data_IF_252799942793
#
_entry.id   IF_252799942793
#
_cell.length_a   1.000
_cell.length_b   1.000
_cell.length_c   1.000
_cell.angle_alpha   90.00
_cell.angle_beta   90.00
_cell.angle_gamma   90.00
#
_symmetry.space_group_name_H-M   'P 1'
#
loop_
_entity.id
_entity.type
_entity.pdbx_description
1 polymer ?
#
# COMPACT_ATOMS: atom_id res chain seq x y z
N UNK A 1 14.73 30.00 2.94
CA UNK A 1 13.92 29.72 1.39
C UNK A 1 12.01 29.48 1.74
N UNK A 2 11.23 30.22 1.42
CA UNK A 2 9.83 30.09 1.79
C UNK A 2 9.73 29.09 0.65
N UNK A 3 9.35 27.71 1.65
CA UNK A 3 8.60 26.48 1.11
C UNK A 3 7.27 27.14 0.42
N UNK A 4 7.20 26.78 -1.06
CA UNK A 4 5.92 26.92 -1.62
C UNK A 4 5.03 25.51 -1.22
N UNK A 5 4.02 25.40 -0.30
CA UNK A 5 3.44 24.84 0.11
C UNK A 5 2.31 24.24 -1.43
N UNK A 6 2.40 22.82 -1.66
CA UNK A 6 1.95 22.06 -2.54
C UNK A 6 0.11 22.54 -2.08
N UNK A 7 -0.15 23.00 -3.26
CA UNK A 7 -1.97 23.08 -3.50
C UNK A 7 -2.26 22.12 -2.64
N UNK A 8 -3.42 22.35 -2.12
CA UNK A 8 -4.58 21.09 -1.56
C UNK A 8 -4.75 20.22 -1.66
N UNK A 9 -4.49 20.38 -3.00
CA UNK A 9 -5.32 19.60 -4.23
C UNK A 9 -4.59 18.54 -4.65
N UNK A 10 -3.07 18.68 -4.34
CA UNK A 10 -2.03 17.38 -4.74
C UNK A 10 -2.17 16.38 -3.18
N UNK A 11 -2.60 17.08 -1.86
CA UNK A 11 -2.78 16.33 -1.14
C UNK A 11 -3.63 15.43 -0.80
N UNK A 12 -4.45 15.70 -1.85
CA UNK A 12 -5.87 14.79 -1.88
C UNK A 12 -5.57 13.86 -2.73
N UNK A 13 -5.27 14.67 -4.39
CA UNK A 13 -5.41 13.63 -5.25
C UNK A 13 -3.97 12.29 -5.31
N UNK A 14 -3.25 12.82 -4.97
CA UNK A 14 -2.17 11.56 -5.02
C UNK A 14 -2.13 10.45 -4.09
N UNK A 15 -3.01 10.41 -2.74
CA UNK A 15 -3.49 9.08 -2.51
C UNK A 15 -4.73 8.18 -3.06
N UNK A 16 -5.47 9.14 -3.74
CA UNK A 16 -6.24 8.82 -4.42
C UNK A 16 -5.77 8.08 -5.76
N UNK A 17 -4.84 8.97 -7.03
CA UNK A 17 -4.57 8.41 -7.85
C UNK A 17 -3.52 6.89 -7.53
N UNK A 18 -2.57 7.10 -6.69
CA UNK A 18 -2.31 5.72 -5.79
C UNK A 18 -3.38 4.99 -6.32
N UNK A 19 -4.20 4.87 -4.89
CA UNK A 19 -4.94 3.89 -4.86
C UNK A 19 -5.93 3.38 -6.66
N UNK A 20 -6.23 4.44 -7.33
CA UNK A 20 -7.15 4.16 -8.37
C UNK A 20 -5.86 3.12 -9.08
N UNK A 21 -4.73 3.46 -9.40
CA UNK A 21 -3.07 2.91 -10.40
C UNK A 21 -3.59 1.77 -9.99
N UNK A 22 -3.30 1.11 -8.86
CA UNK A 22 -2.90 -0.27 -8.39
C UNK A 22 -4.15 -1.20 -8.58
N UNK A 23 -5.30 -0.02 -8.11
CA UNK A 23 -6.67 -1.07 -8.27
C UNK A 23 -7.23 -1.34 -10.11
N UNK A 24 -6.69 -0.69 -10.58
CA UNK A 24 -6.97 -0.70 -12.28
C UNK A 24 -5.75 -1.61 -12.61
N UNK A 25 -4.51 -1.76 -12.14
CA UNK A 25 -3.80 -2.71 -13.27
C UNK A 25 -4.03 -3.96 -12.59
N UNK A 26 -4.11 -4.09 -10.96
CA UNK A 26 -4.61 -5.39 -10.60
C UNK A 26 -6.06 -5.74 -11.54
N UNK A 27 -7.11 -5.35 -11.96
CA UNK A 27 -8.07 -5.62 -12.68
C UNK A 27 -7.73 -5.86 -13.94
N UNK A 28 -7.00 -5.13 -14.62
CA UNK A 28 -6.49 -5.04 -15.87
C UNK A 28 -5.57 -6.53 -16.01
N UNK A 29 -4.47 -6.71 -15.24
CA UNK A 29 -3.40 -7.90 -15.13
C UNK A 29 -4.72 -9.02 -14.85
N UNK A 30 -5.55 -9.22 -14.31
CA UNK A 30 -6.72 -10.53 -14.03
C UNK A 30 -6.92 -10.60 -14.98
N UNK A 31 -7.78 -9.60 -15.51
CA UNK A 31 -8.34 -9.33 -16.97
C UNK A 31 -7.93 -9.83 -18.04
N UNK A 32 -6.28 -9.65 -18.59
CA UNK A 32 -5.77 -10.10 -19.59
C UNK A 32 -5.09 -11.78 -19.27
N UNK A 33 -5.04 -12.32 -17.75
CA UNK A 33 -4.53 -13.45 -17.60
C UNK A 33 -5.51 -14.40 -17.69
N UNK A 34 -7.15 -13.85 -17.31
CA UNK A 34 -8.16 -14.59 -17.68
C UNK A 34 -8.51 -15.27 -19.10
N UNK A 35 -8.34 -13.66 -19.76
CA UNK A 35 -8.62 -13.98 -20.93
C UNK A 35 -7.72 -14.56 -22.34
N UNK A 36 -6.86 -14.20 -21.95
CA UNK A 36 -5.14 -15.11 -22.30
C UNK A 36 -5.05 -16.57 -22.05
N UNK A 37 -5.67 -16.89 -20.96
CA UNK A 37 -5.31 -18.16 -20.28
C UNK A 37 -4.08 -18.39 -19.89
N UNK A 38 -3.83 -17.24 -19.34
CA UNK A 38 -1.69 -17.25 -18.71
C UNK A 38 -2.03 -18.33 -17.33
N UNK A 39 -0.97 -19.10 -17.58
CA UNK A 39 -0.43 -19.78 -16.21
C UNK A 39 0.00 -19.34 -15.18
N UNK A 40 -0.95 -19.19 -13.58
CA UNK A 40 -0.36 -18.47 -12.97
C UNK A 40 -0.42 -19.82 -11.67
N UNK A 41 -0.34 -20.48 -11.75
CA UNK A 41 0.36 -21.57 -10.74
C UNK A 41 -1.21 -22.57 -9.96
N UNK A 42 -2.24 -22.17 -10.58
CA UNK A 42 -3.30 -23.66 -10.72
C UNK A 42 -4.12 -22.67 -9.66
N UNK A 43 -4.06 -21.72 -9.20
CA UNK A 43 -4.58 -21.66 -8.10
C UNK A 43 -6.01 -20.80 -8.27
N UNK A 44 -7.22 -20.43 -7.33
CA UNK A 44 -8.10 -19.99 -7.57
C UNK A 44 -8.46 -18.27 -7.70
N UNK A 45 -7.46 -17.71 -6.47
CA UNK A 45 -6.87 -16.35 -6.68
C UNK A 45 -5.50 -16.31 -6.71
N UNK A 46 -5.13 -15.93 -8.03
CA UNK A 46 -3.79 -16.31 -7.94
C UNK A 46 -3.08 -14.74 -7.50
N UNK A 47 -1.04 -14.91 -7.29
CA UNK A 47 -0.83 -13.81 -6.68
C UNK A 47 -0.35 -13.03 -7.94
N UNK A 48 -0.74 -11.83 -7.35
CA UNK A 48 -0.70 -10.34 -8.18
C UNK A 48 0.76 -10.26 -8.95
N UNK A 49 1.78 -10.79 -8.64
CA UNK A 49 2.75 -10.81 -9.22
C UNK A 49 2.95 -11.72 -10.08
N UNK A 50 2.46 -12.86 -10.12
CA UNK A 50 2.05 -13.79 -10.89
C UNK A 50 1.22 -13.29 -12.25
N UNK A 51 0.55 -12.34 -11.94
CA UNK A 51 -0.43 -11.67 -13.36
C UNK A 51 0.51 -10.80 -13.82
N UNK A 52 1.29 -10.68 -13.25
CA UNK A 52 2.20 -9.41 -14.30
C UNK A 52 3.19 -10.27 -14.61
N UNK A 53 3.55 -11.24 -14.75
CA UNK A 53 4.54 -11.63 -15.29
C UNK A 53 4.66 -12.15 -16.72
N UNK A 54 3.56 -12.39 -17.64
CA UNK A 54 3.65 -12.35 -18.99
C UNK A 54 3.06 -10.63 -19.45
N UNK A 55 3.41 -10.77 -20.84
CA UNK A 55 3.85 -9.65 -21.68
C UNK A 55 2.01 -10.27 -22.20
N UNK A 56 0.87 -9.24 -22.52
CA UNK A 56 1.11 -7.80 -22.31
C UNK A 56 1.03 -7.63 -20.85
N UNK A 57 0.37 -8.01 -20.10
CA UNK A 57 0.49 -7.59 -18.85
C UNK A 57 1.48 -7.40 -17.90
N UNK A 58 2.40 -7.98 -18.23
CA UNK A 58 3.57 -7.31 -17.81
C UNK A 58 4.17 -6.01 -17.83
N UNK A 59 3.14 -5.41 -18.71
CA UNK A 59 3.53 -3.91 -19.22
C UNK A 59 2.73 -2.98 -18.38
N UNK A 60 2.01 -3.97 -18.46
CA UNK A 60 0.56 -3.06 -17.40
C UNK A 60 1.35 -3.09 -16.57
N UNK A 61 1.59 -4.43 -15.22
CA UNK A 61 2.04 -3.93 -13.86
C UNK A 61 3.13 -3.15 -14.06
N UNK A 62 4.08 -3.23 -14.04
CA UNK A 62 5.38 -2.32 -14.73
C UNK A 62 4.80 -0.94 -14.53
N UNK A 63 4.51 -0.57 -15.52
CA UNK A 63 3.91 1.00 -15.65
C UNK A 63 2.78 1.01 -14.22
N UNK A 64 1.44 0.61 -14.13
CA UNK A 64 1.25 0.59 -12.85
C UNK A 64 1.51 0.64 -11.32
N UNK A 65 2.58 -0.22 -11.40
CA UNK A 65 3.04 0.00 -10.07
C UNK A 65 4.66 0.42 -10.06
N UNK A 66 4.93 1.71 -11.09
CA UNK A 66 5.64 2.69 -11.34
C UNK A 66 4.97 3.71 -10.48
N UNK A 67 3.90 4.06 -11.42
CA UNK A 67 2.97 5.15 -11.30
C UNK A 67 2.59 5.43 -9.26
N UNK A 68 1.95 4.20 -9.29
CA UNK A 68 1.66 4.10 -7.38
C UNK A 68 2.56 4.31 -7.03
N UNK A 69 3.83 3.78 -6.84
CA UNK A 69 4.74 3.82 -6.08
C UNK A 69 5.43 6.22 -6.75
N UNK A 70 5.36 6.39 -7.38
CA UNK A 70 5.11 7.92 -7.49
C UNK A 70 4.12 8.39 -6.66
N UNK A 71 3.22 8.51 -6.95
CA UNK A 71 1.65 8.53 -6.21
C UNK A 71 1.80 8.25 -4.54
N UNK A 72 2.33 6.87 -4.27
CA UNK A 72 2.39 6.60 -2.20
C UNK A 72 3.86 7.85 -1.91
N UNK A 73 4.88 7.70 -2.57
CA UNK A 73 5.98 8.99 -2.55
C UNK A 73 5.77 10.15 -2.06
N UNK A 74 4.44 11.09 -3.12
CA UNK A 74 4.06 12.21 -2.82
C UNK A 74 3.07 12.41 -1.50
N UNK A 75 2.58 11.15 -1.43
CA UNK A 75 1.21 10.80 -0.42
C UNK A 75 2.28 11.25 1.31
N UNK A 76 3.39 10.21 1.08
CA UNK A 76 4.11 10.51 2.20
C UNK A 76 4.62 11.66 2.53
N UNK A 77 5.40 12.26 1.34
CA UNK A 77 5.56 13.77 1.90
C UNK A 77 4.59 14.72 2.28
N UNK A 78 3.49 14.71 1.84
CA UNK A 78 2.62 15.44 2.35
C UNK A 78 1.95 15.42 3.83
N UNK A 79 1.86 13.99 3.74
CA UNK A 79 1.60 12.92 5.07
C UNK A 79 2.38 13.83 6.36
N UNK A 80 3.65 13.84 5.93
CA UNK A 80 4.69 14.40 6.88
C UNK A 80 4.72 15.91 6.94
N UNK A 81 4.24 16.67 5.71
CA UNK A 81 4.34 18.03 6.02
C UNK A 81 3.20 18.28 6.88
N UNK A 82 2.12 17.63 6.66
CA UNK A 82 1.08 17.66 7.54
C UNK A 82 1.08 17.48 8.66
N UNK A 83 1.71 16.28 9.11
CA UNK A 83 2.20 15.90 10.69
C UNK A 83 3.05 17.07 11.41
N UNK A 84 3.92 17.84 10.60
CA UNK A 84 4.81 19.06 10.61
C UNK A 84 3.98 20.51 11.08
N UNK A 85 2.83 20.52 10.50
CA UNK A 85 2.29 21.69 10.50
C UNK A 85 1.42 21.75 12.13
N UNK A 86 0.96 20.59 11.65
CA UNK A 86 0.18 19.80 12.82
C UNK A 86 0.69 20.22 14.67
N UNK A 87 2.09 19.80 14.60
CA UNK A 87 2.61 18.98 16.11
C UNK A 87 3.88 20.76 15.54
N UNK A 88 3.70 21.78 15.02
CA UNK A 88 4.76 22.53 14.97
C UNK A 88 4.96 23.15 16.87
N UNK A 89 3.93 23.55 17.21
CA UNK A 89 3.97 24.16 18.79
C UNK A 89 3.91 23.28 19.79
N UNK A 90 3.83 21.52 19.36
CA UNK A 90 3.33 20.48 20.56
C UNK A 90 4.90 20.45 20.94
N UNK A 91 5.17 20.39 22.19
CA UNK A 91 6.34 20.24 23.05
C UNK A 91 6.39 18.53 23.57
N UNK A 92 5.98 17.38 22.19
CA UNK A 92 5.62 16.22 22.20
C UNK A 92 6.95 16.05 21.42
N UNK A 93 8.03 16.24 21.95
CA UNK A 93 9.88 15.72 20.60
C UNK A 93 9.39 14.54 20.23
N UNK A 94 8.86 13.31 21.13
CA UNK A 94 8.70 11.38 20.23
C UNK A 94 7.54 11.68 19.59
N UNK A 95 6.59 12.63 19.53
CA UNK A 95 5.68 12.25 18.38
C UNK A 95 6.49 13.11 17.11
N UNK A 96 7.18 14.16 16.95
CA UNK A 96 7.74 14.82 16.06
C UNK A 96 8.68 13.77 15.23
N UNK A 97 9.39 12.98 15.93
CA UNK A 97 10.57 12.61 15.60
C UNK A 97 9.93 11.16 15.09
N UNK A 98 8.81 10.73 15.50
CA UNK A 98 7.72 8.94 15.02
C UNK A 98 7.23 10.16 13.71
N UNK A 99 6.75 11.10 13.76
CA UNK A 99 6.40 11.72 12.01
C UNK A 99 7.17 11.50 11.16
N UNK A 100 9.02 11.81 11.65
CA UNK A 100 9.96 11.62 10.61
C UNK A 100 9.99 10.32 10.31
N UNK A 101 10.28 9.12 11.22
CA UNK A 101 10.17 8.07 11.14
C UNK A 101 9.24 7.46 10.10
N UNK A 102 7.97 8.07 10.10
CA UNK A 102 6.73 7.30 9.29
C UNK A 102 6.84 8.33 7.78
N UNK A 103 7.47 9.32 7.64
CA UNK A 103 7.85 9.69 6.49
C UNK A 103 8.97 9.08 5.52
N UNK A 104 10.28 8.53 6.42
CA UNK A 104 11.27 7.75 6.12
C UNK A 104 10.90 6.18 5.77
N UNK A 105 10.28 5.81 6.45
CA UNK A 105 9.96 4.41 6.09
C UNK A 105 8.91 4.02 4.90
N UNK A 106 7.55 4.78 5.04
CA UNK A 106 7.21 5.11 3.72
C UNK A 106 7.81 5.64 2.02
N UNK A 107 8.43 6.83 2.49
CA UNK A 107 9.34 7.28 1.18
C UNK A 107 10.43 5.96 0.83
N UNK A 108 10.78 5.21 1.63
CA UNK A 108 11.70 4.25 1.42
C UNK A 108 11.45 2.78 1.35
N UNK A 109 9.70 2.56 1.33
CA UNK A 109 8.84 1.67 0.61
C UNK A 109 8.77 1.68 -0.68
N UNK A 110 8.91 2.52 -1.15
CA UNK A 110 8.21 3.27 -2.80
C UNK A 110 8.94 2.04 -3.79
N UNK A 111 10.40 2.28 -3.93
CA UNK A 111 11.21 1.37 -4.63
C UNK A 111 11.14 0.10 -4.86
N UNK A 112 10.24 -0.36 -4.01
CA UNK A 112 10.08 -1.93 -3.43
C UNK A 112 9.04 -1.92 -4.55
N UNK A 113 7.84 -1.25 -4.67
CA UNK A 113 7.04 -1.23 -6.22
C UNK A 113 7.30 -1.36 -7.49
N UNK A 114 8.25 -0.72 -8.15
CA UNK A 114 8.68 -0.92 -9.33
C UNK A 114 9.64 -1.83 -9.59
N UNK A 115 10.38 -2.31 -8.54
CA UNK A 115 12.05 -3.33 -8.39
C UNK A 115 10.90 -4.52 -8.50
N UNK A 116 9.80 -4.66 -7.56
CA UNK A 116 8.84 -6.07 -7.91
C UNK A 116 8.33 -5.99 -9.29
N UNK A 117 8.06 -5.50 -9.55
CA UNK A 117 7.61 -5.21 -10.96
C UNK A 117 8.04 -5.34 -12.21
N UNK A 118 9.40 -5.14 -12.09
CA UNK A 118 10.07 -4.88 -12.97
C UNK A 118 11.15 -6.60 -13.19
N UNK A 119 11.41 -6.94 -11.89
CA UNK A 119 11.76 -8.28 -11.84
C UNK A 119 10.82 -9.32 -11.57
N UNK A 120 10.64 -10.14 -12.28
CA UNK A 120 9.28 -11.06 -12.60
C UNK A 120 9.97 -12.29 -11.71
N UNK A 121 8.34 -12.96 -11.00
CA UNK A 121 8.22 -14.10 -10.34
C UNK A 121 9.14 -15.46 -10.79
N UNK A 122 9.59 -15.27 -12.03
CA UNK A 122 9.88 -16.61 -12.90
C UNK A 122 11.31 -16.47 -12.97
N UNK A 123 12.00 -15.37 -14.11
CA UNK A 123 13.12 -15.66 -14.04
C UNK A 123 14.44 -14.46 -12.56
N UNK A 124 13.56 -13.90 -12.16
CA UNK A 124 14.32 -12.98 -11.26
C UNK A 124 13.69 -13.04 -9.77
N UNK A 125 13.10 -14.43 -9.43
CA UNK A 125 12.50 -14.63 -8.20
C UNK A 125 12.69 -14.19 -6.77
N UNK A 126 14.35 -14.57 -6.60
CA UNK A 126 14.99 -13.45 -5.02
C UNK A 126 14.35 -12.37 -5.55
N UNK A 127 14.97 -11.33 -6.45
CA UNK A 127 15.28 -9.84 -5.91
C UNK A 127 14.00 -9.23 -6.17
N UNK A 128 12.78 -10.13 -6.51
CA UNK A 128 10.97 -10.04 -6.82
C UNK A 128 10.90 -10.19 -5.62
N UNK A 129 11.16 -11.28 -4.79
CA UNK A 129 10.53 -11.55 -3.12
C UNK A 129 11.05 -10.24 -2.33
N UNK A 130 12.69 -10.33 -2.51
CA UNK A 130 13.45 -9.76 -1.96
C UNK A 130 12.47 -8.48 -1.52
N UNK A 131 12.10 -7.54 -3.12
CA UNK A 131 11.83 -5.81 -3.38
C UNK A 131 10.35 -6.01 -2.45
N UNK A 132 9.43 -7.39 -2.88
CA UNK A 132 8.17 -7.40 -2.24
C UNK A 132 8.20 -7.60 -0.60
N UNK A 133 9.41 -8.15 -0.21
CA UNK A 133 9.26 -8.13 1.46
C UNK A 133 9.49 -7.09 1.95
N UNK A 134 10.58 -6.11 1.21
CA UNK A 134 11.41 -4.89 1.68
C UNK A 134 9.84 -3.65 1.56
N UNK A 135 9.23 -3.68 0.68
CA UNK A 135 8.12 -2.09 0.67
C UNK A 135 7.17 -3.10 1.51
N UNK A 136 6.41 -4.54 2.02
CA UNK A 136 5.75 -4.56 2.75
C UNK A 136 5.91 -4.80 4.74
N UNK A 137 7.41 -4.83 4.52
CA UNK A 137 7.67 -4.28 6.12
C UNK A 137 8.32 -2.98 6.33
N UNK A 138 8.96 -1.97 5.01
CA UNK A 138 8.65 -0.83 5.23
C UNK A 138 7.14 -0.10 5.37
N UNK A 139 6.07 -0.82 4.89
CA UNK A 139 4.84 0.26 4.87
C UNK A 139 3.99 -0.60 5.96
N UNK A 140 4.65 -1.65 7.02
CA UNK A 140 3.61 -2.10 7.91
C UNK A 140 4.64 -1.04 9.57
N UNK A 141 5.84 -0.90 8.80
CA UNK A 141 6.31 0.17 10.00
C UNK A 141 5.55 1.49 9.65
N UNK A 142 5.68 2.10 8.78
CA UNK A 142 4.96 3.48 8.20
C UNK A 142 3.37 3.22 8.79
N UNK A 143 2.56 2.06 8.58
CA UNK A 143 0.86 2.29 8.88
C UNK A 143 1.60 2.73 10.55
N UNK A 144 1.62 1.90 11.13
CA UNK A 144 1.45 1.57 12.19
C UNK A 144 2.55 3.01 13.40
N UNK A 145 3.23 3.57 12.97
CA UNK A 145 3.85 4.64 13.36
C UNK A 145 2.47 6.00 12.74
N UNK A 146 2.04 5.65 12.25
CA UNK A 146 1.22 6.24 11.44
C UNK A 146 0.25 6.70 12.08
N UNK A 147 -0.62 5.89 12.41
CA UNK A 147 -1.30 5.59 13.11
C UNK A 147 -1.67 6.00 14.47
N UNK A 148 -0.32 5.83 15.34
CA UNK A 148 0.33 5.93 16.47
C UNK A 148 0.48 7.33 16.99
N UNK A 149 1.07 8.06 15.42
CA UNK A 149 1.28 9.89 15.17
C UNK A 149 -0.42 10.24 15.57
N UNK A 150 -1.12 9.44 14.38
CA UNK A 150 -2.46 10.44 14.18
C UNK A 150 -3.34 10.45 15.53
N UNK A 151 -3.21 8.98 16.47
CA UNK A 151 -3.66 8.83 17.79
C UNK A 151 -3.28 10.18 18.72
N UNK A 152 -1.94 10.24 18.49
CA UNK A 152 -1.67 11.33 19.41
C UNK A 152 -2.04 13.10 19.28
N UNK A 153 -2.55 13.28 17.88
CA UNK A 153 -2.48 14.44 17.23
C UNK A 153 -4.53 14.33 17.81
N UNK A 154 -5.08 13.17 17.71
CA UNK A 154 -6.34 13.19 18.28
C UNK A 154 -6.30 13.72 19.31
N UNK A 155 -5.41 12.74 20.32
CA UNK A 155 -6.04 13.06 21.79
C UNK A 155 -5.79 14.10 22.36
N UNK A 156 -4.36 14.87 22.02
CA UNK A 156 -4.05 15.93 22.18
C UNK A 156 -5.10 17.32 22.03
N UNK A 157 -5.46 16.70 20.24
CA UNK A 157 -6.98 17.99 19.78
C UNK A 157 -8.02 18.06 21.11
N UNK A 158 -8.74 16.57 21.45
CA UNK A 158 -9.68 16.48 22.54
C UNK A 158 -9.26 17.13 23.79
N UNK A 159 -8.39 16.87 24.27
CA UNK A 159 -7.82 17.30 25.74
C UNK A 159 -7.91 19.00 25.58
N UNK A 160 -7.37 19.78 24.19
CA UNK A 160 -7.95 21.12 24.23
C UNK A 160 -9.06 21.40 24.12
N UNK A 161 -10.26 20.97 23.54
CA UNK A 161 -11.44 20.97 23.20
C UNK A 161 -12.41 20.87 24.67
N UNK A 162 -12.06 19.94 25.38
CA UNK A 162 -12.76 19.40 26.26
C UNK A 162 -12.40 20.70 27.55
N UNK A 163 -11.29 21.24 27.69
CA UNK A 163 -10.71 22.48 28.16
C UNK A 163 -11.54 23.84 28.26
N UNK A 164 -11.16 24.04 26.82
CA UNK A 164 -12.11 25.29 26.01
C UNK A 164 -14.23 25.20 26.18
N UNK A 165 -14.15 24.06 25.69
CA UNK A 165 -15.91 23.91 26.38
C UNK A 165 -16.67 24.12 27.95
N UNK A 166 -15.27 23.73 28.43
CA UNK A 166 -16.01 24.17 29.84
C UNK A 166 -16.16 25.42 30.39
N UNK A 167 -15.52 26.65 28.94
CA UNK A 167 -15.64 28.19 29.58
C UNK A 167 -15.92 29.10 28.39
N UNK A 168 -16.35 28.15 26.93
CA UNK A 168 -17.64 28.76 25.79
C UNK A 168 -17.31 28.13 24.82
N UNK A 169 -18.60 27.97 24.33
CA UNK A 169 -19.17 26.95 23.01
C UNK A 169 -19.02 27.66 21.64
N UNK A 170 -17.83 27.28 21.02
CA UNK A 170 -17.67 27.41 19.65
C UNK A 170 -17.78 26.30 18.88
N UNK A 171 -18.19 26.57 17.58
CA UNK A 171 -18.63 25.54 17.03
C UNK A 171 -17.82 24.73 16.20
N UNK A 172 -16.44 25.42 15.65
CA UNK A 172 -15.42 25.00 15.05
C UNK A 172 -14.47 23.78 15.14
N UNK A 173 -14.50 24.39 16.69
CA UNK A 173 -13.52 22.82 17.22
C UNK A 173 -14.26 21.56 17.25
N UNK A 174 -15.29 21.41 17.36
CA UNK A 174 -15.99 20.29 17.02
C UNK A 174 -16.00 19.96 15.57
N UNK A 175 -16.32 20.15 14.23
CA UNK A 175 -15.97 19.89 13.20
C UNK A 175 -14.63 18.99 13.22
N UNK A 176 -13.64 20.05 13.14
CA UNK A 176 -11.79 19.84 12.74
C UNK A 176 -11.58 18.42 14.06
N UNK A 177 -11.88 18.32 15.22
CA UNK A 177 -11.96 17.04 16.46
C UNK A 177 -12.96 15.66 15.44
N UNK A 178 -14.00 16.28 14.85
CA UNK A 178 -15.00 14.88 14.71
C UNK A 178 -14.26 14.28 13.22
N UNK A 179 -13.42 15.13 12.14
CA UNK A 179 -12.53 14.72 11.31
C UNK A 179 -11.19 14.04 11.29
N UNK A 180 -10.67 14.33 12.41
CA UNK A 180 -9.57 13.98 13.20
C UNK A 180 -9.53 11.96 13.71
N UNK A 181 -11.17 12.08 13.95
CA UNK A 181 -12.07 11.23 14.71
C UNK A 181 -12.26 10.21 13.23
N UNK A 182 -13.04 10.63 12.37
CA UNK A 182 -13.21 9.78 11.76
C UNK A 182 -11.88 9.28 10.83
N UNK A 183 -10.95 10.18 10.32
CA UNK A 183 -9.60 9.57 10.16
C UNK A 183 -8.58 8.72 10.83
N UNK A 184 -8.72 8.71 11.97
CA UNK A 184 -8.07 7.89 13.22
C UNK A 184 -8.74 6.65 13.23
N UNK A 185 -10.21 6.54 12.90
CA UNK A 185 -11.30 5.40 12.67
C UNK A 185 -10.77 4.58 11.78
N UNK A 186 -10.68 4.93 10.41
CA UNK A 186 -10.64 4.74 9.33
C UNK A 186 -8.84 4.23 9.09
N UNK A 187 -8.05 4.89 9.84
CA UNK A 187 -6.41 3.99 9.89
C UNK A 187 -6.52 3.21 10.95
N UNK A 188 -6.89 3.02 12.23
CA UNK A 188 -7.42 2.15 12.70
C UNK A 188 -7.95 0.73 12.26
N UNK A 189 -8.95 1.03 11.37
CA UNK A 189 -9.86 -0.56 10.47
C UNK A 189 -8.14 -0.91 9.70
N UNK A 190 -8.13 -0.22 8.53
CA UNK A 190 -7.30 -0.73 8.17
C UNK A 190 -6.25 -1.10 8.21
N UNK A 191 -5.52 -1.04 9.07
CA UNK A 191 -3.90 -0.83 9.81
C UNK A 191 -4.41 -2.28 10.47
N UNK A 192 -5.11 -2.55 11.32
CA UNK A 192 -5.51 -3.99 11.68
C UNK A 192 -5.80 -5.09 10.88
N UNK A 193 -6.34 -4.37 9.93
CA UNK A 193 -7.01 -5.38 8.45
C UNK A 193 -5.40 -5.65 7.64
N UNK A 194 -4.80 -4.99 7.46
CA UNK A 194 -3.34 -4.70 6.60
C UNK A 194 -2.51 -5.46 7.34
N UNK A 195 -2.31 -5.33 8.73
CA UNK A 195 -1.22 -6.38 9.75
C UNK A 195 -1.85 -7.73 9.70
N UNK A 196 -2.89 -8.31 9.99
CA UNK A 196 -3.21 -10.08 9.79
C UNK A 196 -3.00 -10.30 7.95
N UNK A 197 -3.71 -9.40 7.31
CA UNK A 197 -2.84 -9.32 6.02
C UNK A 197 -1.84 -10.10 5.79
N UNK A 198 -0.90 -8.87 6.11
CA UNK A 198 0.72 -8.98 6.17
C UNK A 198 1.03 -10.19 6.97
N UNK A 199 0.66 -10.57 8.00
CA UNK A 199 1.03 -11.39 8.77
C UNK A 199 0.67 -13.18 7.76
N UNK A 200 -0.63 -12.77 7.04
CA UNK A 200 -0.50 -14.17 6.55
C UNK A 200 0.01 -14.52 5.09
N UNK A 201 0.66 -13.65 4.60
CA UNK A 201 1.02 -13.10 3.65
C UNK A 201 3.10 -13.87 3.62
N UNK A 202 2.92 -12.93 4.19
CA UNK A 202 4.90 -12.78 4.50
C UNK A 202 5.19 -13.62 6.14
N UNK A 203 5.30 -13.54 6.82
CA UNK A 203 5.75 -14.38 7.87
C UNK A 203 4.82 -16.42 8.46
N UNK A 204 3.56 -15.67 8.39
CA UNK A 204 2.45 -17.02 8.12
C UNK A 204 2.57 -17.91 7.10
N UNK A 205 2.88 -17.21 6.11
CA UNK A 205 2.59 -17.99 4.83
C UNK A 205 3.83 -18.48 4.35
N UNK A 206 5.04 -17.96 4.53
CA UNK A 206 6.24 -18.55 4.26
C UNK A 206 6.53 -19.39 5.20
N UNK A 207 5.84 -19.76 6.55
CA UNK A 207 6.70 -20.77 7.51
C UNK A 207 5.59 -22.01 7.63
N UNK A 208 4.83 -21.81 6.91
CA UNK A 208 3.66 -22.96 6.73
C UNK A 208 4.30 -24.30 6.05
N UNK A 209 4.08 -25.48 6.74
CA UNK A 209 4.29 -26.55 6.54
C UNK A 209 4.46 -27.30 5.36
N UNK A 210 5.23 -27.28 4.46
CA UNK A 210 4.49 -28.27 3.04
C UNK A 210 5.56 -28.31 1.33
N UNK A 211 7.11 -28.20 1.93
CA UNK A 211 7.92 -28.07 1.34
C UNK A 211 7.87 -26.96 0.34
N UNK A 212 8.63 -26.60 -0.74
CA UNK A 212 8.97 -25.88 -1.94
C UNK A 212 8.01 -26.53 -2.94
N UNK A 213 7.07 -25.16 -2.96
CA UNK A 213 6.24 -25.02 -4.26
C UNK A 213 6.91 -25.96 -5.77
N UNK A 214 6.73 -27.00 -6.24
CA UNK A 214 6.85 -27.59 -7.09
C UNK A 214 7.16 -26.66 -8.89
N UNK A 215 7.99 -26.73 -9.61
CA UNK A 215 7.77 -26.39 -10.68
C UNK A 215 6.99 -26.98 -11.80
N UNK A 216 6.52 -26.71 -12.81
CA UNK A 216 5.57 -27.16 -14.20
C UNK A 216 6.50 -27.92 -15.15
N UNK A 217 6.42 -28.90 -15.31
CA UNK A 217 7.47 -29.70 -15.81
C UNK A 217 7.13 -29.06 -17.23
N UNK A 218 7.95 -28.95 -18.30
CA UNK A 218 8.34 -28.70 -19.42
C UNK A 218 7.01 -29.77 -20.29
N UNK A 219 7.08 -30.81 -20.10
CA UNK A 219 6.28 -32.09 -20.81
C UNK A 219 4.55 -31.13 -19.72
N UNK A 220 4.39 -31.21 -18.68
CA UNK A 220 3.25 -30.94 -17.89
C UNK A 220 3.04 -29.59 -19.17
N UNK A 221 3.71 -28.72 -19.05
CA UNK A 221 3.41 -26.97 -19.68
C UNK A 221 2.62 -27.28 -21.14
N UNK A 222 3.43 -28.72 -22.20
CA UNK A 222 3.15 -28.80 -23.38
C UNK A 222 1.41 -29.62 -23.05
N UNK A 223 1.59 -30.62 -22.59
CA UNK A 223 0.23 -31.06 -22.34
C UNK A 223 -1.14 -30.40 -21.47
N UNK A 224 -0.48 -29.19 -21.08
CA UNK A 224 -1.65 -28.38 -20.97
C UNK A 224 -1.99 -27.40 -22.32
N UNK A 225 -1.20 -27.31 -23.22
CA UNK A 225 -1.68 -26.73 -24.34
C UNK A 225 -0.86 -24.98 -24.05
N UNK A 226 -0.43 -25.15 -23.54
CA UNK A 226 0.36 -23.14 -23.04
C UNK A 226 1.16 -22.81 -24.17
N UNK A 227 1.62 -23.63 -25.14
CA UNK A 227 2.18 -23.40 -26.26
C UNK A 227 3.73 -23.79 -26.28
N UNK A 228 4.09 -24.36 -26.75
CA UNK A 228 5.22 -25.10 -27.98
C UNK A 228 6.85 -24.12 -27.53
N UNK A 229 6.80 -23.01 -28.25
CA UNK A 229 8.11 -22.18 -27.73
C UNK A 229 7.70 -21.61 -26.16
N UNK A 230 6.53 -21.30 -25.88
CA UNK A 230 6.53 -21.00 -24.56
C UNK A 230 7.30 -21.57 -23.50
N UNK A 231 6.83 -22.96 -23.56
CA UNK A 231 7.27 -24.35 -22.45
C UNK A 231 8.92 -24.92 -22.67
N UNK A 232 9.20 -24.77 -24.39
CA UNK A 232 10.12 -24.81 -24.35
C UNK A 232 11.43 -23.86 -24.57
N UNK A 233 11.17 -22.90 -24.78
CA UNK A 233 12.02 -21.24 -24.92
C UNK A 233 11.92 -20.66 -23.63
N UNK A 234 11.10 -19.94 -23.87
CA UNK A 234 10.28 -18.79 -23.26
C UNK A 234 10.12 -18.70 -22.04
N UNK A 235 9.84 -19.89 -21.03
CA UNK A 235 10.03 -20.46 -19.82
C UNK A 235 10.74 -21.78 -19.43
N UNK A 236 11.69 -21.99 -20.34
CA UNK A 236 12.45 -23.01 -20.22
C UNK A 236 13.70 -22.68 -18.66
N UNK A 237 13.74 -23.76 -17.97
CA UNK A 237 14.62 -23.97 -16.77
C UNK A 237 15.66 -24.80 -16.91
N UNK A 238 15.51 -25.53 -17.36
CA UNK A 238 16.18 -27.00 -17.47
C UNK A 238 15.40 -27.87 -18.78
N UNK A 239 16.27 -28.79 -19.10
CA UNK A 239 15.80 -30.05 -19.99
C UNK A 239 14.08 -30.31 -19.48
N UNK A 240 14.06 -30.68 -18.27
CA UNK A 240 12.89 -31.07 -17.53
C UNK A 240 11.92 -30.59 -16.93
N UNK A 241 12.32 -28.63 -16.56
CA UNK A 241 11.76 -27.74 -15.61
C UNK A 241 11.76 -26.50 -16.39
N UNK A 242 10.40 -25.93 -16.47
CA UNK A 242 10.05 -24.78 -16.19
C UNK A 242 10.01 -23.47 -15.16
N UNK A 243 9.87 -22.35 -15.31
CA UNK A 243 10.63 -21.45 -14.43
C UNK A 243 8.93 -21.00 -13.88
N UNK A 244 7.72 -22.00 -14.53
CA UNK A 244 6.33 -21.97 -14.08
C UNK A 244 6.28 -22.14 -12.49
N UNK A 245 6.20 -22.06 -11.71
CA UNK A 245 5.48 -22.75 -10.34
C UNK A 245 3.74 -23.37 -10.52
N UNK A 246 3.94 -24.63 -9.82
CA UNK A 246 2.87 -25.41 -9.89
C UNK A 246 2.39 -25.20 -8.54
N UNK A 247 1.14 -24.71 -8.21
CA UNK A 247 0.74 -24.41 -6.53
C UNK A 247 -0.44 -25.50 -6.05
N UNK A 248 -0.69 -26.46 -7.10
CA UNK A 248 -1.89 -27.47 -7.00
C UNK A 248 -1.34 -28.56 -5.67
N UNK A 249 -0.32 -28.80 -5.55
CA UNK A 249 0.21 -29.98 -4.55
C UNK A 249 0.34 -29.14 -3.57
N UNK A 250 0.92 -27.75 -3.33
CA UNK A 250 0.62 -26.99 -1.92
C UNK A 250 -0.51 -25.89 -1.87
N UNK A 251 -1.50 -26.40 -2.80
CA UNK A 251 -2.87 -25.37 -3.06
C UNK A 251 -3.39 -24.57 -1.84
N UNK A 252 -3.32 -25.18 -0.33
CA UNK A 252 -4.09 -24.55 0.55
C UNK A 252 -3.20 -23.60 0.81
N UNK A 253 -1.81 -23.37 0.86
CA UNK A 253 -0.53 -22.64 1.58
C UNK A 253 -0.54 -21.63 0.84
N UNK A 254 -0.13 -21.85 -0.89
CA UNK A 254 -0.02 -20.72 -1.85
C UNK A 254 -1.80 -20.19 -1.83
N UNK A 255 -2.54 -20.60 -1.58
CA UNK A 255 -3.80 -19.94 -1.67
C UNK A 255 -4.23 -18.64 -1.03
N UNK A 256 -3.61 -19.06 0.51
CA UNK A 256 -3.95 -18.23 1.50
C UNK A 256 -2.72 -16.57 1.57
N UNK A 257 -1.74 -17.52 0.93
CA UNK A 257 -0.74 -16.06 0.85
C UNK A 257 -0.81 -15.47 -0.20
N UNK A 258 -1.87 -15.52 -1.52
CA UNK A 258 -2.16 -15.00 -2.62
C UNK A 258 -3.34 -14.36 -1.97
N UNK A 259 -4.15 -14.83 -1.35
CA UNK A 259 -5.35 -14.43 -0.28
C UNK A 259 -4.29 -12.58 0.60
N UNK A 260 -3.58 -13.26 1.27
CA UNK A 260 -2.78 -12.14 2.11
C UNK A 260 -2.50 -11.00 1.46
N UNK A 261 -1.91 -11.43 0.26
CA UNK A 261 -1.26 -10.45 -0.80
C UNK A 261 -2.24 -9.20 -1.92
N UNK A 262 -3.27 -10.18 -1.72
CA UNK A 262 -4.50 -9.28 -2.10
C UNK A 262 -5.29 -8.33 -1.21
N UNK A 263 -5.55 -9.17 0.25
CA UNK A 263 -5.64 -8.50 1.40
C UNK A 263 -4.53 -7.50 1.43
N UNK A 264 -3.42 -7.60 1.53
CA UNK A 264 -2.56 -6.26 2.11
C UNK A 264 -3.10 -5.23 0.78
N UNK A 265 -3.11 -5.19 -0.21
CA UNK A 265 -3.00 -4.43 -1.56
C UNK A 265 -4.67 -3.59 -1.30
N UNK A 266 -5.66 -4.44 -0.64
CA UNK A 266 -6.76 -3.83 -0.31
C UNK A 266 -6.82 -2.79 0.79
N UNK A 267 -6.49 -3.43 1.50
CA UNK A 267 -5.93 -2.54 3.00
C UNK A 267 -4.96 -1.52 2.69
N UNK A 268 -4.25 -1.53 2.11
CA UNK A 268 -3.38 -0.25 2.13
C UNK A 268 -4.26 0.76 0.54
N UNK A 269 -5.22 0.18 0.08
CA UNK A 269 -5.74 1.17 -0.77
C UNK A 269 -6.72 1.75 -0.07
N UNK A 270 -7.46 0.72 1.17
CA UNK A 270 -8.94 1.49 2.35
C UNK A 270 -7.66 2.53 2.71
N UNK A 271 -6.51 2.53 3.28
CA UNK A 271 -5.85 3.01 4.45
C UNK A 271 -5.37 4.47 3.88
N UNK A 272 -5.02 4.51 2.31
CA UNK A 272 -4.81 5.67 1.57
C UNK A 272 -6.01 6.76 1.57
N UNK A 273 -7.49 6.17 1.99
CA UNK A 273 -8.35 6.89 1.97
C UNK A 273 -8.09 7.86 2.90
N UNK A 274 -7.60 7.46 4.73
CA UNK A 274 -7.34 7.78 5.20
C UNK A 274 -6.71 9.62 5.39
N UNK A 275 -5.60 9.27 3.98
CA UNK A 275 -5.01 10.55 3.78
C UNK A 275 -5.84 11.83 3.66
N UNK A 276 -6.93 11.43 2.73
CA UNK A 276 -7.92 12.38 2.31
C UNK A 276 -8.72 12.55 2.71
N UNK A 277 -9.43 12.29 4.03
CA UNK A 277 -9.54 12.79 5.16
C UNK A 277 -8.91 13.64 5.97
N UNK A 278 -7.74 13.90 6.09
CA UNK A 278 -7.01 14.57 6.41
C UNK A 278 -7.44 16.31 6.73
N UNK A 279 -7.35 16.94 8.31
CA UNK A 279 -7.59 18.30 8.21
C UNK A 279 -6.28 19.25 7.06
N UNK A 280 -6.50 19.36 6.33
CA UNK A 280 -5.99 20.39 5.48
C UNK A 280 -6.43 21.26 5.44
N UNK A 281 -7.07 22.28 6.68
CA UNK A 281 -7.69 23.17 6.71
C UNK A 281 -5.67 24.47 7.33
N UNK A 282 -6.01 25.25 6.63
CA UNK A 282 -4.91 26.84 6.97
C UNK A 282 -5.03 26.80 8.10
N UNK A 283 -4.26 26.86 9.27
CA UNK A 283 -4.61 27.70 10.52
C UNK A 283 -4.39 28.95 10.16
N UNK A 284 -4.04 29.82 9.49
CA UNK A 284 -4.30 30.97 8.74
C UNK A 284 -5.58 31.39 8.09
N UNK A 285 -6.65 30.31 7.67
CA UNK A 285 -7.65 30.40 7.45
C UNK A 285 -8.56 30.45 8.92
N UNK A 286 -8.14 29.88 10.09
CA UNK A 286 -9.29 30.31 11.53
C UNK A 286 -9.00 31.45 11.76
N UNK A 287 -7.46 32.00 11.62
CA UNK A 287 -6.88 33.52 12.05
C UNK A 287 -7.97 34.52 11.55
N UNK A 288 -7.91 34.32 9.74
CA UNK A 288 -8.26 34.86 8.81
C UNK A 288 -10.51 35.44 9.25
N UNK A 289 -10.46 34.03 9.88
CA UNK A 289 -12.46 33.74 9.75
C UNK A 289 -12.46 34.56 11.12
N UNK A 290 -11.74 34.57 12.24
CA UNK A 290 -11.81 35.02 13.79
C UNK A 290 -11.87 36.57 13.93
N UNK A 291 -11.11 36.52 12.15
CA UNK A 291 -10.61 38.58 12.22
C UNK A 291 -12.12 39.10 11.42
N UNK A 292 -13.06 38.54 10.82
CA UNK A 292 -14.09 39.00 9.79
C UNK A 292 -14.96 38.98 11.07
N UNK A 293 -14.82 40.88 10.66
CA UNK A 293 -16.29 41.73 11.58
C UNK A 293 -17.80 41.32 10.50
N UNK A 294 -18.17 40.77 11.70
CA UNK A 294 -19.92 40.76 11.49
C UNK A 294 -20.37 41.92 10.62
N UNK A 295 -20.78 42.03 9.55
CA UNK A 295 -21.57 43.24 8.85
C UNK A 295 -23.00 42.80 8.98
#
# INVERSE_FOLDING_TARGET
MPTVEPPMQLRVICPIAASVTVFTTLLTCLTIVKVKHIWVGGLTWPFFSDMGRDPPAYYVFCVGLSLCATFLFFTWIFNHQYHMLVLRDSSQKCVRVAAHLVALAGIISTPGLPILAIYDTSRHTTVHHNAANWFFYCEIIAVIINTFVTYRIYATSKAAVDQVSNMERGDTGSESLARRKKTLVIQIIFMVLFFIAFLLYIPVGQSLPGGPTPRLTVQQCLDMNLGHTYCTETMRLSATDTTLFDSRQTFSKSQIRAAGQLGCILTLIGYSVSFVTNDYSDPTDESKSALRPVN
#
